data_IF_822535302021
#
_entry.id   IF_822535302021
#
_cell.length_a   1.000
_cell.length_b   1.000
_cell.length_c   1.000
_cell.angle_alpha   90.00
_cell.angle_beta   90.00
_cell.angle_gamma   90.00
#
_symmetry.space_group_name_H-M   'P 1'
#
loop_
_entity.id
_entity.type
_entity.pdbx_description
1 polymer ?
#
# COMPACT_ATOMS: atom_id res chain seq x y z
N UNK A 1 15.81 30.15 15.31
CA UNK A 1 17.30 28.78 14.77
C UNK A 1 17.05 27.70 15.63
N UNK A 2 16.89 27.97 17.50
CA UNK A 2 16.64 26.99 17.69
C UNK A 2 15.12 25.85 17.62
N UNK A 3 14.26 26.54 17.33
CA UNK A 3 12.73 25.85 17.02
C UNK A 3 12.67 25.01 16.04
N UNK A 4 13.95 25.25 14.49
CA UNK A 4 13.60 24.41 13.63
C UNK A 4 15.14 23.51 14.22
N UNK A 5 16.04 23.13 15.11
CA UNK A 5 16.86 21.81 15.35
C UNK A 5 15.79 21.50 16.46
N UNK A 6 14.91 21.49 17.23
CA UNK A 6 13.89 20.88 17.89
C UNK A 6 12.82 19.89 16.97
N UNK A 7 11.94 20.70 15.54
CA UNK A 7 11.08 20.19 15.32
C UNK A 7 12.16 18.98 14.16
N UNK A 8 13.47 18.70 14.06
CA UNK A 8 13.99 18.06 12.87
C UNK A 8 14.44 16.97 14.11
N UNK A 9 15.11 17.12 15.38
CA UNK A 9 14.99 16.31 16.48
C UNK A 9 13.49 15.24 16.59
N UNK A 10 12.68 16.12 16.81
CA UNK A 10 11.49 15.53 17.36
C UNK A 10 11.03 14.15 15.91
N UNK A 11 11.75 14.98 14.69
CA UNK A 11 11.17 14.26 13.46
C UNK A 11 11.43 12.95 13.18
N UNK A 12 13.08 12.90 13.62
CA UNK A 12 14.33 12.22 13.68
C UNK A 12 13.61 11.03 14.38
N UNK A 13 13.69 11.56 15.49
CA UNK A 13 12.88 10.37 17.33
C UNK A 13 11.79 9.64 16.26
N UNK A 14 10.51 10.58 15.93
CA UNK A 14 9.19 9.63 15.67
C UNK A 14 9.46 8.76 14.43
N UNK A 15 10.57 9.17 12.99
CA UNK A 15 11.06 8.10 12.18
C UNK A 15 11.88 6.90 13.43
N UNK A 16 12.34 7.10 13.91
CA UNK A 16 12.69 6.03 14.96
C UNK A 16 11.64 4.90 15.25
N UNK A 17 10.81 5.72 16.38
CA UNK A 17 9.53 4.71 16.67
C UNK A 17 8.63 4.29 15.85
N UNK A 18 8.76 4.76 14.48
CA UNK A 18 7.77 4.13 13.86
C UNK A 18 8.66 2.96 12.87
N UNK A 19 9.92 2.83 12.94
CA UNK A 19 10.55 1.78 12.37
C UNK A 19 10.53 0.86 13.64
N UNK A 20 11.36 1.19 15.07
CA UNK A 20 10.97 -0.13 15.85
C UNK A 20 9.87 -0.59 16.17
N UNK A 21 8.72 0.18 16.30
CA UNK A 21 7.16 -0.43 15.95
C UNK A 21 6.94 -1.22 14.78
N UNK A 22 7.70 -1.39 13.57
CA UNK A 22 7.80 -2.15 12.36
C UNK A 22 8.70 -3.26 12.72
N UNK A 23 9.91 -2.86 13.61
CA UNK A 23 10.57 -4.27 13.70
C UNK A 23 9.78 -5.42 15.06
N UNK A 24 9.36 -4.62 15.66
CA UNK A 24 8.45 -5.18 16.85
C UNK A 24 7.12 -6.01 16.51
N UNK A 25 6.48 -5.55 15.40
CA UNK A 25 5.40 -6.54 14.72
C UNK A 25 5.90 -7.56 13.77
N UNK A 26 7.10 -7.05 13.45
CA UNK A 26 7.90 -8.37 12.16
C UNK A 26 8.50 -9.53 13.41
N UNK A 27 8.94 -9.14 14.79
CA UNK A 27 9.35 -9.83 15.95
C UNK A 27 8.19 -10.84 16.23
N UNK A 28 6.62 -10.64 16.11
CA UNK A 28 5.85 -11.17 17.03
C UNK A 28 5.25 -11.84 15.39
N UNK A 29 5.47 -11.87 14.17
CA UNK A 29 5.51 -12.39 13.01
C UNK A 29 6.28 -13.56 13.02
N UNK A 30 7.48 -13.16 13.54
CA UNK A 30 8.72 -14.62 13.47
C UNK A 30 8.22 -15.78 14.59
N UNK A 31 7.90 -15.22 15.85
CA UNK A 31 7.49 -16.02 16.68
C UNK A 31 6.39 -16.60 16.73
N UNK A 32 5.15 -16.25 15.88
CA UNK A 32 4.18 -16.81 15.52
C UNK A 32 4.26 -17.93 14.59
N UNK A 33 5.15 -17.45 13.36
CA UNK A 33 5.68 -18.57 12.45
C UNK A 33 6.73 -19.82 12.92
N UNK A 34 7.41 -19.30 14.36
CA UNK A 34 8.24 -20.43 15.08
C UNK A 34 7.70 -21.50 15.83
N UNK A 35 6.07 -20.61 16.60
CA UNK A 35 5.09 -21.29 16.79
C UNK A 35 4.75 -22.44 16.41
N UNK A 36 4.02 -22.31 14.93
CA UNK A 36 3.38 -23.01 14.23
C UNK A 36 4.52 -23.88 13.40
N UNK A 37 5.45 -23.99 13.48
CA UNK A 37 6.36 -24.99 13.20
C UNK A 37 6.61 -26.36 14.40
N UNK A 38 6.05 -25.78 15.70
CA UNK A 38 6.44 -26.45 16.50
C UNK A 38 5.40 -27.62 16.89
N UNK A 39 3.93 -27.30 17.08
CA UNK A 39 2.78 -27.49 17.31
C UNK A 39 2.09 -29.07 16.44
N UNK A 40 2.85 -29.60 16.66
CA UNK A 40 2.53 -31.22 16.40
C UNK A 40 2.51 -31.74 17.30
N UNK A 41 1.94 -31.82 18.75
CA UNK A 41 2.00 -32.45 20.10
C UNK A 41 1.18 -31.70 21.38
N UNK A 42 0.24 -32.67 21.49
CA UNK A 42 -0.08 -32.05 23.06
C UNK A 42 -1.06 -31.16 23.34
N UNK A 43 -2.66 -31.48 23.75
CA UNK A 43 -3.25 -30.63 24.39
C UNK A 43 -2.77 -30.04 25.38
N UNK A 44 -2.72 -29.09 25.27
CA UNK A 44 -2.83 -27.92 26.78
C UNK A 44 -3.24 -26.80 25.94
N UNK A 45 -4.64 -25.77 26.79
CA UNK A 45 -5.40 -24.81 26.57
C UNK A 45 -4.60 -23.56 26.41
N UNK A 46 -3.64 -23.65 25.26
CA UNK A 46 -2.92 -22.07 24.88
C UNK A 46 -4.23 -21.23 24.07
N UNK A 47 -4.00 -19.99 24.38
CA UNK A 47 -4.77 -19.32 23.95
C UNK A 47 -5.16 -19.29 22.43
N UNK A 48 -5.85 -19.49 21.58
CA UNK A 48 -5.83 -19.25 20.21
C UNK A 48 -4.95 -17.66 19.85
N UNK A 49 -4.45 -18.33 18.69
CA UNK A 49 -3.05 -17.36 18.22
C UNK A 49 -3.68 -16.30 17.81
N UNK A 50 -4.82 -15.57 17.56
CA UNK A 50 -6.08 -14.66 17.30
C UNK A 50 -5.80 -13.87 18.67
N UNK A 51 -5.58 -14.47 20.00
CA UNK A 51 -5.62 -13.69 20.95
C UNK A 51 -4.33 -13.45 21.54
N UNK A 52 -3.15 -13.79 21.16
CA UNK A 52 -1.69 -13.63 21.57
C UNK A 52 -1.65 -12.25 20.79
N UNK A 53 -1.90 -12.37 19.17
CA UNK A 53 -1.52 -11.81 17.96
C UNK A 53 -2.26 -9.93 18.64
N UNK A 54 -3.60 -10.18 18.77
CA UNK A 54 -4.39 -8.87 19.71
C UNK A 54 -3.92 -8.20 20.59
N UNK A 55 -3.31 -9.24 21.62
CA UNK A 55 -2.95 -8.51 23.24
C UNK A 55 -1.43 -8.04 22.28
N UNK A 56 -0.86 -8.72 22.14
CA UNK A 56 0.72 -8.16 21.69
C UNK A 56 0.79 -6.92 21.13
N UNK A 57 0.04 -6.93 19.75
CA UNK A 57 -0.46 -5.68 18.64
C UNK A 57 -0.73 -4.53 19.87
N UNK A 58 -2.06 -4.71 20.59
CA UNK A 58 -2.49 -4.28 21.14
C UNK A 58 -1.74 -2.86 22.17
N UNK A 59 -0.42 -3.98 22.59
CA UNK A 59 0.33 -3.81 23.75
C UNK A 59 1.61 -2.46 23.04
N UNK A 60 1.94 -2.93 21.97
CA UNK A 60 2.98 -2.39 20.67
C UNK A 60 2.27 -0.99 20.67
N UNK A 61 1.35 -1.08 20.40
CA UNK A 61 0.05 0.05 19.93
C UNK A 61 0.05 0.90 20.77
N UNK A 62 -0.32 0.85 21.93
CA UNK A 62 -0.44 1.42 23.24
C UNK A 62 0.46 2.52 23.80
N UNK A 63 1.96 1.29 23.44
CA UNK A 63 3.24 2.22 23.87
C UNK A 63 3.85 3.28 22.68
N UNK A 64 3.59 3.26 21.39
CA UNK A 64 3.62 4.54 20.30
C UNK A 64 2.63 5.33 20.54
N UNK A 65 3.57 7.00 20.06
CA UNK A 65 2.64 7.97 20.02
C UNK A 65 1.68 8.30 18.71
N UNK A 66 0.59 8.63 18.75
CA UNK A 66 -0.47 8.74 17.98
C UNK A 66 -1.14 7.77 17.32
N UNK A 67 -2.07 7.73 16.25
CA UNK A 67 -2.87 6.90 16.08
C UNK A 67 -2.87 5.86 15.30
N UNK A 68 -2.45 4.59 16.24
CA UNK A 68 -2.43 3.80 14.64
C UNK A 68 -3.34 2.22 14.85
N UNK A 69 -3.44 2.04 13.48
CA UNK A 69 -4.58 1.25 12.93
C UNK A 69 -3.52 -0.29 12.47
N UNK A 70 -3.65 -1.51 13.20
CA UNK A 70 -3.36 -2.27 12.14
C UNK A 70 -4.24 -3.56 12.28
N UNK A 71 -4.54 -4.32 10.62
CA UNK A 71 -5.36 -5.43 10.44
C UNK A 71 -4.30 -6.61 10.35
N UNK A 72 -4.44 -7.85 10.59
CA UNK A 72 -3.39 -8.85 9.84
C UNK A 72 -4.94 -9.89 9.34
N UNK A 73 -4.19 -10.37 8.51
CA UNK A 73 -5.13 -11.75 7.77
C UNK A 73 -3.99 -12.77 7.25
N UNK A 74 -4.17 -14.19 8.31
CA UNK A 74 -3.35 -15.17 8.57
C UNK A 74 -3.88 -16.33 7.72
N UNK A 75 -3.06 -16.81 6.82
CA UNK A 75 -3.75 -17.85 6.00
C UNK A 75 -4.94 -18.17 5.08
N UNK A 76 -5.72 -16.78 5.16
CA UNK A 76 -6.63 -16.34 4.22
C UNK A 76 -8.02 -16.39 5.25
N UNK A 77 -7.79 -16.93 6.61
CA UNK A 77 -8.64 -17.43 7.34
C UNK A 77 -8.69 -16.51 8.96
N UNK A 78 -7.77 -16.64 9.37
CA UNK A 78 -7.43 -15.97 10.68
C UNK A 78 -7.59 -14.41 10.80
N UNK A 79 -8.25 -13.51 11.37
CA UNK A 79 -8.22 -12.37 11.29
C UNK A 79 -7.80 -11.48 12.69
N UNK A 80 -6.68 -10.56 12.67
CA UNK A 80 -6.39 -9.68 14.17
C UNK A 80 -6.84 -8.45 13.59
N UNK A 81 -7.09 -7.51 14.45
CA UNK A 81 -7.52 -6.04 13.67
C UNK A 81 -7.33 -5.28 15.38
N UNK A 82 -6.48 -4.05 15.36
CA UNK A 82 -6.27 -3.39 16.88
C UNK A 82 -6.81 -1.96 15.90
N UNK A 83 -7.54 -0.94 15.93
CA UNK A 83 -8.22 0.53 16.10
C UNK A 83 -8.14 0.51 14.74
N UNK A 84 -9.37 -0.13 14.33
CA UNK A 84 -9.94 -0.41 13.11
C UNK A 84 -11.09 0.60 12.49
N UNK A 85 -10.52 1.40 12.44
CA UNK A 85 -11.39 2.50 12.02
C UNK A 85 -11.15 3.02 10.47
N UNK A 86 -12.09 3.43 10.30
CA UNK A 86 -12.42 3.84 8.77
C UNK A 86 -11.94 5.38 8.41
N UNK A 87 -10.43 5.81 9.14
CA UNK A 87 -10.52 7.28 8.68
C UNK A 87 -8.72 7.31 8.78
N UNK A 88 -8.20 6.26 8.60
CA UNK A 88 -6.73 6.29 8.12
C UNK A 88 -6.21 7.28 6.43
N UNK A 89 -5.72 8.13 6.53
CA UNK A 89 -5.22 8.62 5.25
C UNK A 89 -4.73 7.42 4.69
N UNK A 90 -4.54 7.01 3.17
CA UNK A 90 -3.86 6.05 2.17
C UNK A 90 -2.80 6.98 1.84
N UNK A 91 -2.79 8.03 1.80
CA UNK A 91 -1.58 8.84 0.84
C UNK A 91 -1.72 7.75 -0.72
N UNK A 92 -0.54 7.59 -0.88
CA UNK A 92 -0.20 6.41 -1.91
C UNK A 92 -0.43 4.78 -1.60
N UNK A 93 -0.89 4.29 -1.05
CA UNK A 93 -1.64 3.21 -0.86
C UNK A 93 -2.60 2.94 -2.05
N UNK A 94 -3.57 3.92 -2.07
CA UNK A 94 -4.60 3.82 -3.03
C UNK A 94 -4.11 3.60 -4.58
N UNK A 95 -2.98 3.57 -5.12
CA UNK A 95 -2.53 3.05 -5.93
C UNK A 95 -2.27 1.79 -6.72
N UNK A 96 -2.95 1.15 -5.60
CA UNK A 96 -3.11 -0.33 -5.74
C UNK A 96 -4.64 -0.40 -6.27
N UNK A 97 -5.76 0.39 -5.70
CA UNK A 97 -6.96 0.46 -5.83
C UNK A 97 -6.93 0.98 -7.43
N UNK A 98 -6.51 1.85 -7.78
CA UNK A 98 -6.17 2.70 -9.30
C UNK A 98 -5.40 1.55 -10.15
N UNK A 99 -4.41 0.62 -9.39
CA UNK A 99 -4.12 -0.38 -10.48
C UNK A 99 -4.72 -1.56 -10.86
N UNK A 100 -5.94 -1.66 -10.16
CA UNK A 100 -6.70 -2.77 -9.91
C UNK A 100 -7.85 -2.29 -11.15
N UNK A 101 -8.25 -0.88 -10.60
CA UNK A 101 -9.39 -0.55 -11.39
C UNK A 101 -9.20 -0.15 -12.94
N UNK A 102 -7.81 0.26 -12.85
CA UNK A 102 -7.39 0.05 -14.89
C UNK A 102 -7.25 -0.95 -15.09
N UNK A 103 -6.94 -2.06 -14.60
CA UNK A 103 -6.93 -3.02 -15.21
C UNK A 103 -7.99 -4.21 -15.72
N UNK A 104 -8.89 -3.83 -14.67
CA UNK A 104 -10.04 -4.36 -14.82
C UNK A 104 -10.63 -3.48 -15.96
N UNK A 105 -10.86 -2.37 -15.95
CA UNK A 105 -11.22 -1.11 -17.72
C UNK A 105 -10.82 -1.60 -18.78
N UNK A 106 -9.33 -1.83 -18.70
CA UNK A 106 -8.87 -2.25 -19.79
C UNK A 106 -9.30 -3.52 -20.28
N UNK A 107 -9.51 -4.76 -19.39
CA UNK A 107 -10.02 -5.87 -19.62
C UNK A 107 -11.30 -5.67 -20.45
N UNK A 108 -12.23 -4.93 -19.87
CA UNK A 108 -13.97 -4.83 -20.14
C UNK A 108 -13.51 -4.18 -21.52
N UNK A 109 -12.36 -3.37 -22.19
CA UNK A 109 -12.44 -2.71 -23.57
C UNK A 109 -11.68 -3.45 -23.92
N UNK A 110 -10.91 -4.38 -23.91
CA UNK A 110 -10.00 -5.36 -24.67
C UNK A 110 -8.96 -4.47 -24.73
N UNK A 111 -7.90 -3.67 -24.03
CA UNK A 111 -6.64 -2.76 -24.31
C UNK A 111 -5.55 -3.60 -23.49
N UNK A 112 -4.56 -3.49 -24.53
CA UNK A 112 -3.16 -4.34 -23.55
C UNK A 112 -2.97 -3.07 -22.50
N UNK A 113 -2.06 -3.71 -21.85
CA UNK A 113 -1.28 -2.50 -20.82
C UNK A 113 0.01 -2.31 -22.03
N UNK A 114 0.64 -3.29 -22.87
CA UNK A 114 1.54 -2.90 -24.21
C UNK A 114 1.20 -1.97 -25.06
N UNK A 115 -0.14 -1.04 -24.78
CA UNK A 115 -0.68 0.35 -25.27
C UNK A 115 0.38 1.21 -25.10
N UNK A 116 0.99 2.23 -26.44
CA UNK A 116 1.99 3.11 -26.03
C UNK A 116 1.43 4.37 -25.39
N UNK A 117 1.71 5.30 -24.84
CA UNK A 117 1.11 6.63 -24.14
C UNK A 117 2.39 7.48 -24.62
N UNK A 118 1.99 8.71 -25.47
CA UNK A 118 2.94 9.17 -25.52
C UNK A 118 2.74 10.98 -24.66
N UNK A 119 3.55 11.05 -23.96
CA UNK A 119 3.22 12.10 -22.80
C UNK A 119 4.06 13.11 -23.02
N UNK A 120 3.39 14.40 -23.63
CA UNK A 120 4.71 15.73 -23.56
C UNK A 120 5.20 16.08 -22.19
N UNK A 121 6.05 15.98 -21.80
CA UNK A 121 6.80 16.48 -20.58
C UNK A 121 6.90 17.58 -19.74
N UNK A 122 6.41 18.70 -20.40
CA UNK A 122 5.68 20.11 -19.88
C UNK A 122 4.16 19.98 -19.46
N UNK A 123 3.57 18.81 -19.51
CA UNK A 123 1.78 18.80 -19.01
C UNK A 123 2.66 17.98 -17.59
N UNK A 124 3.31 17.80 -17.24
CA UNK A 124 3.99 17.00 -15.62
C UNK A 124 4.50 18.14 -14.79
N UNK A 125 3.99 17.70 -13.82
CA UNK A 125 4.21 18.41 -12.34
C UNK A 125 5.74 18.09 -12.34
N UNK A 126 7.00 18.97 -12.17
CA UNK A 126 8.30 19.02 -12.19
C UNK A 126 8.46 18.95 -10.60
N UNK A 127 7.26 19.45 -9.86
CA UNK A 127 7.72 19.58 -8.31
C UNK A 127 6.88 18.16 -6.99
N UNK A 128 6.40 17.25 -7.95
CA UNK A 128 6.21 16.17 -7.21
C UNK A 128 7.21 15.03 -7.49
N UNK A 129 6.88 14.20 -6.50
CA UNK A 129 7.29 12.76 -6.78
C UNK A 129 7.25 12.05 -7.75
N UNK A 130 8.35 12.40 -8.71
CA UNK A 130 8.19 11.49 -10.10
C UNK A 130 9.43 10.98 -10.15
N UNK A 131 9.92 9.56 -10.04
CA UNK A 131 11.41 9.12 -10.58
C UNK A 131 11.18 8.92 -11.96
N UNK A 132 9.85 8.63 -13.06
CA UNK A 132 9.92 8.79 -14.07
C UNK A 132 10.25 10.25 -14.77
N UNK A 133 10.25 10.87 -14.09
CA UNK A 133 10.05 12.68 -14.62
C UNK A 133 11.65 12.47 -14.62
N UNK A 134 12.70 11.78 -13.84
CA UNK A 134 13.79 11.96 -13.93
C UNK A 134 14.57 11.03 -14.84
N UNK A 135 13.89 10.00 -15.08
CA UNK A 135 14.50 8.76 -15.95
C UNK A 135 14.77 9.29 -17.44
N UNK A 136 13.71 10.22 -17.57
CA UNK A 136 12.98 10.75 -19.24
C UNK A 136 13.45 12.38 -19.33
N UNK A 137 14.74 12.59 -19.94
CA UNK A 137 14.93 13.93 -20.75
C UNK A 137 14.33 14.61 -21.46
N UNK A 138 14.11 14.12 -22.15
CA UNK A 138 13.19 14.16 -24.09
C UNK A 138 12.10 15.04 -23.71
N UNK A 139 11.79 16.28 -24.60
CA UNK A 139 10.54 16.53 -24.88
C UNK A 139 9.03 15.84 -24.51
N UNK A 140 9.48 14.42 -25.52
CA UNK A 140 7.77 13.67 -25.26
C UNK A 140 8.71 12.37 -24.35
N UNK A 141 7.98 11.83 -23.62
CA UNK A 141 8.18 10.47 -22.72
C UNK A 141 7.12 9.73 -23.27
N UNK A 142 7.58 8.29 -24.26
CA UNK A 142 6.81 7.32 -24.95
C UNK A 142 7.13 6.08 -24.12
N UNK A 143 6.08 5.43 -23.30
CA UNK A 143 6.06 4.69 -22.53
C UNK A 143 4.79 4.02 -22.72
N UNK A 144 5.08 2.58 -21.93
CA UNK A 144 3.35 1.62 -22.07
C UNK A 144 2.74 1.57 -21.04
N UNK A 145 1.09 1.32 -20.81
CA UNK A 145 0.54 1.49 -19.59
C UNK A 145 0.97 0.57 -18.88
N UNK A 146 1.62 -0.87 -18.89
CA UNK A 146 2.49 -1.14 -18.06
C UNK A 146 3.84 -0.61 -17.15
N UNK A 147 4.57 0.60 -18.39
CA UNK A 147 5.68 0.87 -17.30
C UNK A 147 4.98 2.24 -16.35
N UNK A 148 3.93 2.72 -16.52
CA UNK A 148 3.10 4.22 -16.05
C UNK A 148 2.83 2.75 -14.55
N UNK A 149 2.12 1.76 -14.71
CA UNK A 149 2.04 0.98 -13.54
C UNK A 149 2.78 0.68 -13.04
N UNK A 150 3.87 0.03 -13.43
CA UNK A 150 5.41 -0.01 -12.57
C UNK A 150 6.11 1.08 -12.08
N UNK A 151 6.29 2.02 -12.76
CA UNK A 151 6.49 3.28 -11.69
C UNK A 151 5.32 3.83 -10.73
N UNK A 152 4.43 3.67 -10.57
CA UNK A 152 3.26 3.81 -9.61
C UNK A 152 3.24 2.64 -8.60
N UNK A 153 3.12 1.62 -8.90
CA UNK A 153 3.43 0.78 -7.56
C UNK A 153 4.48 0.13 -7.32
N UNK A 154 5.75 0.61 -8.06
CA UNK A 154 7.40 0.20 -7.72
C UNK A 154 8.04 1.36 -6.82
N UNK A 155 7.66 2.79 -7.33
CA UNK A 155 8.64 3.87 -7.00
C UNK A 155 7.87 4.78 -6.93
N UNK A 156 6.13 4.53 -6.55
CA UNK A 156 5.01 5.45 -6.31
C UNK A 156 5.18 6.92 -6.76
N UNK A 157 5.14 6.85 -8.62
CA UNK A 157 5.47 8.14 -8.69
C UNK A 157 4.07 8.60 -9.37
N UNK A 158 3.91 9.90 -8.74
CA UNK A 158 2.93 11.05 -8.62
C UNK A 158 2.03 11.08 -9.76
N UNK A 159 3.70 11.73 -11.13
CA UNK A 159 2.84 12.09 -12.27
C UNK A 159 2.41 10.54 -12.89
N UNK A 160 2.73 9.53 -12.89
CA UNK A 160 2.56 8.21 -13.54
C UNK A 160 0.94 8.05 -12.81
N UNK A 161 0.38 7.85 -11.87
CA UNK A 161 -0.61 8.08 -11.49
C UNK A 161 -1.77 9.03 -11.87
N UNK A 162 -1.42 10.34 -11.59
CA UNK A 162 -2.24 11.51 -12.29
C UNK A 162 -2.37 11.29 -13.45
N UNK A 163 -1.62 10.56 -14.65
CA UNK A 163 -2.09 10.74 -16.12
C UNK A 163 -2.69 9.24 -16.08
N UNK A 164 -3.11 8.37 -15.45
CA UNK A 164 -3.66 7.47 -15.45
C UNK A 164 -5.16 7.72 -14.85
N UNK A 165 -5.23 8.30 -14.13
CA UNK A 165 -6.37 9.10 -13.80
C UNK A 165 -7.09 10.00 -14.72
N UNK A 166 -6.56 10.95 -15.09
CA UNK A 166 -6.46 11.56 -16.14
C UNK A 166 -7.26 11.17 -17.81
N UNK A 167 -6.33 10.14 -18.29
CA UNK A 167 -6.73 9.79 -19.25
C UNK A 167 -7.08 8.44 -19.83
N UNK A 168 -7.36 7.40 -18.41
CA UNK A 168 -7.69 6.29 -18.84
C UNK A 168 -8.90 5.89 -17.67
N UNK A 169 -8.77 5.77 -16.18
CA UNK A 169 -9.72 5.28 -15.49
C UNK A 169 -9.90 7.04 -14.09
N UNK A 170 -10.85 7.60 -14.32
CA UNK A 170 -11.17 8.35 -13.50
C UNK A 170 -11.30 7.40 -11.68
N UNK A 171 -11.13 8.66 -10.73
CA UNK A 171 -11.15 8.40 -9.50
C UNK A 171 -12.87 7.76 -8.80
N UNK A 172 -13.59 8.40 -9.27
CA UNK A 172 -15.31 7.38 -9.46
C UNK A 172 -15.00 6.27 -9.75
N UNK A 173 -14.65 5.97 -11.20
CA UNK A 173 -14.58 4.58 -11.55
C UNK A 173 -14.14 3.22 -10.64
N UNK A 174 -12.50 4.42 -10.10
CA UNK A 174 -11.70 3.19 -8.92
C UNK A 174 -12.36 3.13 -7.86
N UNK A 175 -12.81 4.09 -7.30
CA UNK A 175 -13.88 4.24 -5.87
C UNK A 175 -14.69 3.14 -6.01
N UNK A 176 -15.57 3.20 -6.84
CA UNK A 176 -17.19 2.54 -7.38
C UNK A 176 -16.26 0.67 -7.53
N UNK A 177 -15.13 0.63 -8.71
CA UNK A 177 -14.73 -0.75 -8.79
C UNK A 177 -14.37 -1.20 -7.84
N UNK A 178 -13.72 -0.90 -6.57
CA UNK A 178 -12.97 -1.38 -5.42
C UNK A 178 -14.38 -1.38 -4.54
N UNK A 179 -15.46 -0.73 -4.09
CA UNK A 179 -16.46 -1.20 -3.49
C UNK A 179 -17.43 -2.13 -4.01
N UNK A 180 -16.71 -2.72 -5.43
CA UNK A 180 -17.19 -4.58 -5.23
C UNK A 180 -16.63 -5.28 -4.95
N UNK A 181 -15.19 -5.04 -4.43
CA UNK A 181 -14.45 -5.90 -3.82
C UNK A 181 -14.24 -6.19 -2.54
N UNK A 182 -14.64 -4.95 -1.88
CA UNK A 182 -14.44 -5.06 -0.67
C UNK A 182 -15.59 -3.67 0.51
N UNK A 183 -16.08 -3.65 1.50
CA UNK A 183 -17.48 -3.29 1.92
C UNK A 183 -16.94 -1.73 1.74
N UNK A 184 -17.90 -1.39 1.33
CA UNK A 184 -18.09 0.43 1.29
C UNK A 184 -17.84 1.38 2.47
N UNK A 185 -17.90 0.49 3.63
CA UNK A 185 -18.17 1.64 5.22
C UNK A 185 -16.33 1.62 5.08
N UNK A 186 -15.13 0.58 4.21
CA UNK A 186 -13.92 0.41 4.75
C UNK A 186 -13.49 1.46 3.87
N UNK A 187 -13.25 2.43 2.97
CA UNK A 187 -12.55 3.08 2.73
C UNK A 187 -13.06 4.03 1.60
N UNK A 188 -12.57 4.84 0.95
CA UNK A 188 -13.15 6.28 0.25
C UNK A 188 -11.61 6.13 -0.77
N UNK A 189 -11.97 6.72 -2.15
CA UNK A 189 -11.03 7.29 -2.94
C UNK A 189 -11.45 8.67 -3.10
N UNK A 190 -11.29 10.04 -3.36
CA UNK A 190 -12.11 10.82 -4.05
C UNK A 190 -10.95 11.79 -4.34
N UNK A 191 -9.79 11.77 -4.19
CA UNK A 191 -9.07 12.92 -5.28
C UNK A 191 -7.70 12.29 -5.71
N UNK A 192 -7.07 12.92 -6.46
CA UNK A 192 -6.17 12.43 -7.36
C UNK A 192 -4.89 12.82 -6.40
N UNK A 193 -3.32 12.52 -6.70
CA UNK A 193 -2.49 13.13 -6.13
C UNK A 193 -1.86 14.49 -6.40
N UNK A 194 -2.41 14.95 -7.61
CA UNK A 194 -2.46 16.75 -7.96
C UNK A 194 -3.56 17.50 -7.08
N UNK A 195 -4.64 16.77 -6.66
CA UNK A 195 -5.89 17.33 -5.74
C UNK A 195 -4.99 17.46 -4.44
N UNK A 196 -4.54 16.50 -4.49
CA UNK A 196 -4.33 16.08 -2.38
C UNK A 196 -2.91 16.71 -2.19
N UNK A 197 -2.12 17.55 -3.01
CA UNK A 197 -0.99 18.39 -3.46
C UNK A 197 -1.09 19.59 -3.01
N UNK A 198 -2.60 20.35 -3.59
CA UNK A 198 -2.71 21.38 -4.06
C UNK A 198 -3.50 21.87 -2.59
N UNK A 199 -4.30 20.61 -2.06
CA UNK A 199 -4.82 20.95 -0.46
C UNK A 199 -4.93 19.56 -0.15
N UNK A 200 -4.15 20.26 0.91
CA UNK A 200 -3.53 18.98 2.23
C UNK A 200 -4.74 18.24 2.73
N UNK A 201 -6.08 18.88 2.98
CA UNK A 201 -7.08 18.35 3.88
C UNK A 201 -7.85 17.29 2.71
N UNK A 202 -7.42 17.60 1.74
CA UNK A 202 -8.06 16.70 0.45
C UNK A 202 -7.01 14.92 0.69
N UNK A 203 -5.72 15.04 1.20
CA UNK A 203 -5.45 14.09 1.30
C UNK A 203 -6.15 12.98 2.37
N UNK A 204 -6.79 13.42 3.73
CA UNK A 204 -7.26 12.77 4.62
C UNK A 204 -8.86 12.20 3.87
N UNK A 205 -9.34 12.66 2.89
CA UNK A 205 -10.41 12.19 2.45
C UNK A 205 -10.25 11.46 1.45
N UNK A 206 -9.38 10.19 1.21
CA UNK A 206 -8.51 9.18 0.61
C UNK A 206 -8.34 8.07 1.69
N UNK A 207 -9.16 7.50 2.46
CA UNK A 207 -8.94 6.58 3.60
C UNK A 207 -9.41 5.81 3.58
N UNK A 208 -9.02 4.31 4.45
CA UNK A 208 -9.30 3.11 4.56
C UNK A 208 -9.19 2.58 6.04
N UNK A 209 -9.98 1.62 6.34
CA UNK A 209 -9.89 1.43 7.83
C UNK A 209 -8.88 0.09 7.69
N UNK A 210 -7.94 0.06 8.32
CA UNK A 210 -6.73 -1.28 8.51
C UNK A 210 -7.20 -2.75 7.55
N UNK A 211 -8.49 -3.18 8.27
CA UNK A 211 -8.97 -4.31 7.90
C UNK A 211 -9.50 -4.03 6.37
N UNK A 212 -9.63 -2.98 5.89
CA UNK A 212 -10.38 -2.72 4.36
C UNK A 212 -8.99 -2.93 3.11
N UNK A 213 -7.86 -1.88 3.88
CA UNK A 213 -6.36 -3.01 3.27
C UNK A 213 -6.05 -3.83 3.00
N UNK A 214 -6.08 -4.55 4.32
CA UNK A 214 -5.70 -6.16 4.45
C UNK A 214 -6.49 -6.70 3.89
N UNK A 215 -7.98 -6.12 3.57
CA UNK A 215 -8.67 -7.76 2.73
C UNK A 215 -9.03 -7.25 0.84
N UNK A 216 -8.35 -6.16 0.48
CA UNK A 216 -7.72 -5.69 -0.58
C UNK A 216 -6.89 -6.65 -1.19
N UNK A 217 -5.33 -6.54 -0.04
CA UNK A 217 -4.55 -6.97 -0.24
C UNK A 217 -4.84 -8.72 -0.62
N UNK A 218 -5.49 -9.22 0.76
CA UNK A 218 -5.36 -10.60 0.97
C UNK A 218 -6.20 -10.93 -0.87
N UNK A 219 -7.44 -10.87 -0.72
CA UNK A 219 -8.42 -11.24 -1.94
C UNK A 219 -7.42 -11.03 -3.51
N UNK A 220 -6.56 -9.59 -3.52
CA UNK A 220 -5.40 -9.68 -4.82
C UNK A 220 -4.65 -10.78 -5.05
N UNK A 221 -4.20 -11.84 -3.49
CA UNK A 221 -3.23 -12.64 -3.35
C UNK A 221 -4.32 -13.96 -3.81
N UNK A 222 -4.90 -13.90 -3.41
CA UNK A 222 -5.83 -15.30 -3.19
C UNK A 222 -7.08 -15.78 -3.70
N UNK A 223 -7.77 -14.63 -4.47
CA UNK A 223 -8.87 -14.81 -5.76
C UNK A 223 -8.38 -14.07 -7.22
N UNK A 224 -9.31 -15.31 -8.10
CA UNK A 224 -9.54 -13.81 -9.32
C UNK A 224 -10.56 -12.70 -9.58
N UNK A 225 -9.38 -11.52 -9.07
CA UNK A 225 -10.23 -10.31 -9.04
C UNK A 225 -10.68 -9.55 -10.47
N UNK A 226 -9.43 -10.00 -11.01
CA UNK A 226 -9.78 -9.30 -12.46
C UNK A 226 -8.81 -10.38 -13.80
N UNK A 227 -8.76 -9.98 -14.58
CA UNK A 227 -8.00 -11.09 -15.77
C UNK A 227 -6.72 -11.39 -15.23
N UNK A 228 -6.53 -12.57 -15.49
CA UNK A 228 -5.38 -13.68 -14.55
C UNK A 228 -3.53 -12.55 -15.35
N UNK A 229 -3.57 -12.41 -16.23
CA UNK A 229 -1.79 -11.80 -17.01
C UNK A 229 -2.17 -10.72 -15.98
N UNK A 230 -2.99 -9.91 -16.19
CA UNK A 230 -3.09 -8.38 -15.47
C UNK A 230 -2.84 -8.37 -14.15
N UNK A 231 -3.70 -9.33 -13.56
CA UNK A 231 -3.60 -9.52 -11.83
C UNK A 231 -1.97 -9.90 -11.66
N UNK A 232 -2.01 -10.85 -12.09
CA UNK A 232 -0.41 -11.51 -12.15
C UNK A 232 0.71 -10.66 -12.50
N UNK A 233 0.44 -9.31 -13.18
CA UNK A 233 1.41 -8.33 -13.53
C UNK A 233 1.37 -7.33 -11.94
N UNK A 234 0.24 -7.17 -11.40
CA UNK A 234 0.29 -6.26 -10.09
C UNK A 234 0.47 -6.71 -9.28
N UNK A 235 0.74 -8.20 -9.43
CA UNK A 235 1.10 -9.18 -7.76
C UNK A 235 2.67 -9.14 -7.86
N UNK A 236 3.12 -9.26 -9.23
CA UNK A 236 5.00 -9.17 -9.53
C UNK A 236 5.21 -8.00 -9.06
N UNK A 237 4.71 -6.68 -9.63
CA UNK A 237 5.09 -5.79 -9.57
C UNK A 237 5.26 -4.90 -7.89
N UNK A 238 3.92 -5.62 -7.61
CA UNK A 238 4.08 -5.42 -5.46
C UNK A 238 5.14 -6.29 -5.07
N UNK A 239 5.81 -7.00 -5.56
CA UNK A 239 7.14 -7.89 -4.68
C UNK A 239 8.33 -6.74 -5.34
N UNK A 240 8.56 -6.39 -6.31
CA UNK A 240 9.37 -5.41 -6.69
C UNK A 240 9.57 -3.62 -6.26
N UNK A 241 8.59 -3.33 -5.42
CA UNK A 241 7.85 -2.15 -4.67
C UNK A 241 9.53 -1.71 -3.86
N UNK A 242 9.91 -0.86 -4.19
CA UNK A 242 11.57 0.24 -4.40
C UNK A 242 11.17 0.94 -2.81
N UNK A 243 9.66 1.16 -2.27
CA UNK A 243 9.68 2.25 -1.46
C UNK A 243 8.88 1.56 -0.08
N UNK A 244 9.85 2.30 1.09
CA UNK A 244 9.68 1.79 2.57
C UNK A 244 10.10 0.57 2.67
N UNK A 245 11.36 0.00 1.71
CA UNK A 245 11.67 -1.55 2.03
C UNK A 245 12.65 -1.34 3.50
N UNK A 246 12.70 -0.14 4.04
CA UNK A 246 13.35 -0.59 5.86
C UNK A 246 12.11 -0.14 6.57
N UNK A 247 11.14 -0.67 6.21
CA UNK A 247 9.73 -0.31 7.02
C UNK A 247 9.47 -2.19 7.26
N UNK A 248 8.31 -2.15 7.01
CA UNK A 248 7.44 -3.82 7.56
C UNK A 248 8.64 -4.80 6.72
N UNK A 249 9.15 -4.39 5.56
CA UNK A 249 9.67 -5.41 4.79
C UNK A 249 11.44 -5.47 5.54
N UNK A 250 11.98 -4.81 6.10
CA UNK A 250 13.35 -4.73 6.55
C UNK A 250 13.98 -5.74 7.18
N UNK A 251 13.41 -6.70 8.12
CA UNK A 251 13.41 -7.51 9.32
C UNK A 251 12.95 -9.04 8.28
N UNK A 252 12.71 -9.00 7.39
CA UNK A 252 12.00 -10.23 6.35
C UNK A 252 13.06 -10.11 5.42
N UNK A 253 13.71 -8.81 4.75
CA UNK A 253 14.03 -9.40 3.68
C UNK A 253 15.86 -10.76 3.38
N UNK A 254 15.99 -10.70 4.70
CA UNK A 254 17.41 -11.78 4.36
C UNK A 254 16.72 -13.31 5.02
N UNK A 255 15.27 -13.23 4.84
CA UNK A 255 14.69 -14.63 5.58
C UNK A 255 14.37 -15.59 4.12
N UNK A 256 15.06 -16.76 4.28
CA UNK A 256 15.00 -17.70 3.14
C UNK A 256 13.42 -17.93 3.23
N UNK A 257 12.82 -17.97 1.54
CA UNK A 257 11.65 -18.42 0.95
C UNK A 257 10.38 -17.40 1.70
N UNK A 258 10.71 -16.13 2.02
CA UNK A 258 9.76 -15.26 2.55
C UNK A 258 9.62 -13.77 1.13
N UNK A 259 8.67 -13.97 0.56
CA UNK A 259 7.87 -13.14 -0.67
C UNK A 259 7.38 -12.61 -0.28
N UNK A 260 8.02 -10.87 0.16
CA UNK A 260 7.07 -9.53 0.44
C UNK A 260 7.11 -8.92 -0.54
N UNK A 261 5.40 -8.70 -0.67
CA UNK A 261 4.78 -7.74 -1.74
C UNK A 261 4.25 -6.74 -0.66
N UNK A 262 4.22 -5.27 -1.35
CA UNK A 262 3.58 -4.19 -0.43
C UNK A 262 3.80 -3.04 -1.24
N UNK A 263 2.77 -2.23 -0.64
CA UNK A 263 2.50 -0.62 -1.29
C UNK A 263 2.60 0.23 0.23
N UNK A 264 3.55 1.18 -0.04
CA UNK A 264 3.37 2.75 0.91
C UNK A 264 2.45 3.44 0.69
N UNK A 265 2.09 4.58 1.84
CA UNK A 265 2.33 5.78 1.62
C UNK A 265 2.67 6.46 2.45
N UNK A 266 3.00 7.75 2.35
CA UNK A 266 3.97 9.09 3.23
C UNK A 266 3.16 10.25 2.70
N UNK A 267 2.88 10.99 4.13
CA UNK A 267 2.48 12.31 3.87
C UNK A 267 3.75 13.29 4.90
#
# INVERSE_FOLDING_TARGET
RQTNINNINMEKNRKKQIVVLCIALVCIFILVFSLFHKSATKDSANPPLTNVLTDSISQIVSACPGEIGVAVIVNNRDTVKVNNKSVYPMMSVFKVHQALALCNDFDNKGISLDTLVNINRDKLDPKTWSPMLKDYSGPVISLTVRDLLRYTLTQSDNNASNLMFKDMVNVAQTDSFIATLIPRSSFQIAYTEEEMSADHNKAYSNYTSPLGAAMLMNRLFTEGLIDDEKQSFIKNTLKECKTGVDRIAAPLLDKEGVVIAHKTGSG
#
